data_IF_510486992073
#
_entry.id   IF_510486992073
#
_cell.length_a   1.000
_cell.length_b   1.000
_cell.length_c   1.000
_cell.angle_alpha   90.00
_cell.angle_beta   90.00
_cell.angle_gamma   90.00
#
_symmetry.space_group_name_H-M   'P 1'
#
loop_
_entity.id
_entity.type
_entity.pdbx_description
1 polymer ?
#
# COMPACT_ATOMS: atom_id res chain seq x y z
N UNK A 1 7.82 -10.38 -2.75
CA UNK A 1 6.69 -11.13 -3.35
C UNK A 1 6.68 -10.80 -5.07
N UNK A 2 7.90 -9.66 -5.72
CA UNK A 2 8.13 -9.47 -6.75
C UNK A 2 8.82 -10.23 -7.57
N UNK A 3 9.97 -11.27 -6.62
CA UNK A 3 10.84 -12.38 -6.89
C UNK A 3 10.01 -13.43 -7.72
N UNK A 4 10.39 -13.87 -8.75
CA UNK A 4 9.75 -14.80 -9.40
C UNK A 4 10.19 -16.34 -8.90
N UNK A 5 11.48 -16.26 -8.86
CA UNK A 5 12.54 -17.77 -8.87
C UNK A 5 12.35 -18.05 -6.69
N UNK A 6 11.79 -17.36 -5.92
CA UNK A 6 12.29 -17.46 -4.84
C UNK A 6 12.82 -16.18 -3.69
N UNK A 7 13.24 -16.69 -2.84
CA UNK A 7 13.91 -15.92 -1.56
C UNK A 7 14.74 -17.27 -0.74
N UNK A 8 15.95 -16.80 -0.27
CA UNK A 8 16.09 -17.42 1.13
C UNK A 8 15.83 -16.76 1.99
N UNK A 9 15.69 -17.80 3.10
CA UNK A 9 14.80 -17.48 4.69
C UNK A 9 15.59 -17.73 6.04
N UNK A 10 17.04 -18.70 5.44
CA UNK A 10 17.87 -18.94 6.46
C UNK A 10 19.07 -18.24 6.11
N UNK A 11 19.21 -17.49 6.49
CA UNK A 11 20.61 -16.68 6.27
C UNK A 11 21.53 -16.33 7.31
N UNK A 12 21.41 -17.03 8.53
CA UNK A 12 21.98 -16.45 9.92
C UNK A 12 23.32 -17.06 9.88
N UNK A 13 23.56 -17.58 8.67
CA UNK A 13 25.12 -18.36 8.22
C UNK A 13 25.67 -17.92 7.44
N UNK A 14 27.01 -16.83 6.87
CA UNK A 14 26.63 -16.62 5.41
C UNK A 14 27.40 -17.28 4.74
N UNK A 15 28.06 -17.99 4.93
CA UNK A 15 28.83 -18.89 4.61
C UNK A 15 27.96 -20.18 4.22
N UNK A 16 26.74 -20.57 4.96
CA UNK A 16 26.07 -21.47 4.72
C UNK A 16 24.38 -20.89 5.02
N UNK A 17 24.21 -20.19 3.58
CA UNK A 17 22.79 -20.18 3.31
C UNK A 17 22.08 -20.94 3.17
N UNK A 18 20.76 -21.37 3.59
CA UNK A 18 19.44 -22.17 3.62
C UNK A 18 19.29 -22.34 1.80
N UNK A 19 18.14 -23.33 1.69
CA UNK A 19 17.87 -23.13 0.18
C UNK A 19 17.16 -22.32 0.00
N UNK A 20 16.24 -21.52 -1.27
CA UNK A 20 15.83 -20.90 -2.08
C UNK A 20 14.67 -21.56 -1.80
N UNK A 21 13.38 -20.83 -1.16
CA UNK A 21 11.61 -21.13 -0.65
C UNK A 21 11.12 -20.69 -1.69
N UNK A 22 10.17 -20.85 -2.12
CA UNK A 22 9.09 -20.54 -2.66
C UNK A 22 8.23 -18.88 -2.37
N UNK A 23 7.40 -18.73 -3.08
CA UNK A 23 6.98 -17.36 -2.31
C UNK A 23 5.79 -17.62 -1.27
N UNK A 24 5.02 -18.90 -1.37
CA UNK A 24 4.31 -19.20 -0.26
C UNK A 24 4.84 -19.69 1.12
N UNK A 25 6.11 -20.35 0.77
CA UNK A 25 6.92 -20.40 2.70
C UNK A 25 8.02 -18.96 2.51
N UNK A 26 8.13 -18.13 1.66
CA UNK A 26 8.43 -17.07 2.08
C UNK A 26 7.35 -16.48 3.08
N UNK A 27 6.07 -15.84 2.74
CA UNK A 27 5.22 -15.51 2.99
C UNK A 27 4.77 -15.97 4.42
N UNK A 28 5.12 -17.37 4.98
CA UNK A 28 4.60 -17.80 6.22
C UNK A 28 5.91 -17.44 6.90
N UNK A 29 7.21 -17.79 6.47
CA UNK A 29 8.26 -17.07 7.45
C UNK A 29 7.86 -15.80 7.78
N UNK A 30 7.71 -15.05 7.20
CA UNK A 30 7.46 -13.33 7.05
C UNK A 30 6.30 -13.54 8.19
N UNK A 31 4.97 -14.26 8.02
CA UNK A 31 3.81 -14.00 8.92
C UNK A 31 4.47 -14.26 10.52
N UNK A 32 5.32 -15.35 10.28
CA UNK A 32 5.81 -16.32 11.51
C UNK A 32 6.58 -15.05 12.53
N UNK A 33 7.55 -14.34 11.64
CA UNK A 33 8.35 -13.42 12.49
C UNK A 33 7.33 -11.94 12.77
N UNK A 34 6.56 -11.93 12.01
CA UNK A 34 5.76 -10.94 12.85
C UNK A 34 4.99 -11.18 13.91
N UNK A 35 4.34 -13.08 13.65
CA UNK A 35 3.73 -12.89 15.39
C UNK A 35 4.83 -13.48 16.35
N UNK A 36 5.77 -13.61 15.77
CA UNK A 36 7.44 -13.50 17.07
C UNK A 36 7.21 -12.30 17.23
N UNK A 37 7.76 -11.46 16.62
CA UNK A 37 7.91 -9.59 16.97
C UNK A 37 6.98 -9.31 17.85
N UNK A 38 5.16 -9.79 17.41
CA UNK A 38 4.17 -9.11 18.78
C UNK A 38 4.43 -9.63 20.45
N UNK A 39 4.63 -11.14 20.09
CA UNK A 39 5.07 -11.80 21.18
C UNK A 39 6.42 -11.35 22.47
N UNK A 40 7.32 -10.77 21.40
CA UNK A 40 8.67 -10.12 22.04
C UNK A 40 7.97 -8.55 22.63
N UNK A 41 7.03 -8.03 21.49
CA UNK A 41 6.07 -6.54 22.04
C UNK A 41 5.37 -6.54 23.55
N UNK A 42 5.12 -8.02 23.55
CA UNK A 42 4.30 -7.91 24.49
C UNK A 42 5.33 -8.07 26.35
N UNK A 43 4.44 -7.08 27.46
CA UNK A 43 5.39 -6.28 28.71
C UNK A 43 6.75 -5.61 28.22
N UNK A 44 7.24 -5.28 26.64
CA UNK A 44 8.38 -5.11 26.94
C UNK A 44 8.04 -3.43 26.77
N UNK A 45 9.45 -2.72 27.05
CA UNK A 45 9.40 -1.44 26.84
C UNK A 45 10.65 -0.93 26.00
N UNK A 46 10.32 0.00 24.91
CA UNK A 46 11.14 0.62 23.87
C UNK A 46 11.52 1.78 24.51
N UNK A 47 13.52 1.17 24.23
CA UNK A 47 14.68 1.52 25.40
C UNK A 47 15.75 2.85 24.47
N UNK A 48 15.02 2.81 23.07
CA UNK A 48 15.69 3.67 21.92
C UNK A 48 15.21 4.75 21.12
N UNK A 49 15.17 5.73 21.30
CA UNK A 49 14.53 6.91 20.26
C UNK A 49 14.02 6.03 18.69
N UNK A 50 13.21 6.23 18.72
CA UNK A 50 12.31 5.97 17.18
C UNK A 50 12.25 7.46 16.04
N UNK A 51 12.31 7.29 14.81
CA UNK A 51 12.04 8.26 14.59
C UNK A 51 10.73 8.89 14.12
N UNK A 52 10.92 10.65 13.91
CA UNK A 52 9.47 10.58 13.32
C UNK A 52 8.38 10.65 12.96
N UNK A 53 8.74 9.27 12.14
CA UNK A 53 7.79 8.43 11.27
C UNK A 53 7.26 7.82 11.99
N UNK A 54 7.30 7.72 13.43
CA UNK A 54 6.70 6.91 14.20
C UNK A 54 6.33 7.14 15.25
N UNK A 55 5.61 9.01 14.99
CA UNK A 55 4.69 9.49 15.98
C UNK A 55 3.78 8.81 16.05
N UNK A 56 3.03 8.16 17.34
CA UNK A 56 1.92 8.01 18.20
C UNK A 56 1.71 6.44 18.05
N UNK A 57 3.24 5.76 17.43
CA UNK A 57 3.57 4.73 17.57
C UNK A 57 5.44 3.86 18.30
N UNK A 58 5.37 4.93 19.24
CA UNK A 58 6.88 4.56 19.84
C UNK A 58 7.19 4.27 21.07
N UNK A 59 5.56 3.56 22.14
CA UNK A 59 5.88 2.85 22.49
C UNK A 59 5.38 1.18 22.23
N UNK A 60 5.20 -0.29 23.29
CA UNK A 60 5.25 -1.29 22.84
C UNK A 60 3.62 -1.57 22.12
N UNK A 61 3.07 -0.99 22.85
CA UNK A 61 1.17 -0.66 22.19
C UNK A 61 1.49 -0.65 20.79
N UNK A 62 1.87 0.83 20.71
CA UNK A 62 1.62 1.64 19.44
C UNK A 62 2.66 0.66 18.13
N UNK A 63 4.01 0.29 18.57
CA UNK A 63 4.38 -0.80 17.57
C UNK A 63 4.15 -2.23 17.70
N UNK A 64 3.17 -2.81 18.37
CA UNK A 64 2.23 -4.42 18.27
C UNK A 64 1.11 -3.75 17.29
N UNK A 65 0.68 -2.33 17.52
CA UNK A 65 -0.40 -2.16 16.38
C UNK A 65 0.17 -1.90 14.98
N UNK A 66 1.33 -1.34 14.77
CA UNK A 66 2.20 -1.18 13.40
C UNK A 66 2.58 -2.78 12.95
N UNK A 67 2.78 -3.13 13.89
CA UNK A 67 3.36 -4.77 13.30
C UNK A 67 1.79 -5.59 12.85
N UNK A 68 1.14 -5.48 13.91
CA UNK A 68 -0.62 -6.12 12.95
C UNK A 68 -0.82 -5.50 11.72
N UNK A 69 -0.80 -3.83 11.82
CA UNK A 69 -0.75 -3.41 10.43
C UNK A 69 -0.11 -4.36 9.32
N UNK A 70 1.14 -4.53 9.69
CA UNK A 70 1.71 -5.56 8.71
C UNK A 70 1.54 -6.87 8.60
N UNK A 71 1.04 -7.42 9.19
CA UNK A 71 0.71 -8.52 9.58
C UNK A 71 -0.74 -9.14 8.74
N UNK A 72 -1.65 -8.25 8.71
CA UNK A 72 -2.85 -8.10 7.91
C UNK A 72 -2.30 -7.42 6.31
N UNK A 73 -1.82 -7.24 6.10
CA UNK A 73 -0.71 -6.86 4.59
C UNK A 73 -0.32 -8.34 4.03
N UNK A 74 0.52 -8.90 4.94
CA UNK A 74 0.95 -10.20 4.73
C UNK A 74 -0.12 -11.49 4.64
N UNK A 75 -1.04 -11.05 5.63
CA UNK A 75 -2.41 -11.92 5.19
C UNK A 75 -2.96 -11.86 4.08
N UNK A 76 -3.28 -10.91 3.05
CA UNK A 76 -3.86 -10.32 2.61
C UNK A 76 -2.69 -11.00 0.95
N UNK A 77 -1.72 -11.32 0.86
CA UNK A 77 -0.81 -11.59 0.38
C UNK A 77 -1.12 -13.28 0.22
N UNK A 78 -0.81 -13.74 1.04
CA UNK A 78 -1.23 -15.02 1.09
C UNK A 78 -2.78 -15.89 1.34
N UNK A 79 -4.00 -14.71 0.84
CA UNK A 79 -4.85 -14.88 0.82
C UNK A 79 -5.55 -15.78 2.32
N UNK A 80 -5.24 -15.17 3.14
CA UNK A 80 -5.54 -15.95 4.46
C UNK A 80 -6.31 -14.60 4.85
N UNK A 81 -7.69 -14.56 4.67
CA UNK A 81 -8.76 -13.52 4.82
C UNK A 81 -9.11 -13.35 6.34
N UNK A 82 -9.58 -14.33 6.64
CA UNK A 82 -9.32 -14.85 8.66
C UNK A 82 -8.33 -14.20 9.51
N UNK A 83 -7.16 -14.78 9.02
CA UNK A 83 -6.15 -13.92 9.52
C UNK A 83 -6.08 -12.26 9.22
N UNK A 84 -6.21 -11.69 7.96
CA UNK A 84 -6.05 -10.57 7.58
C UNK A 84 -7.46 -9.53 8.68
N UNK A 85 -8.55 -10.39 8.66
CA UNK A 85 -9.37 -9.21 9.53
C UNK A 85 -9.03 -9.45 11.35
N UNK A 86 -8.25 -10.61 11.57
CA UNK A 86 -7.65 -10.66 12.73
C UNK A 86 -6.97 -9.61 13.08
N UNK A 87 -5.98 -9.30 12.09
CA UNK A 87 -4.73 -8.37 12.13
C UNK A 87 -5.13 -7.16 11.99
N UNK A 88 -6.11 -6.97 10.76
CA UNK A 88 -7.01 -5.64 10.92
C UNK A 88 -7.38 -5.00 12.24
N UNK A 89 -8.22 -5.71 12.77
CA UNK A 89 -8.74 -5.49 13.89
C UNK A 89 -7.67 -4.89 15.32
N UNK A 90 -6.84 -5.87 15.25
CA UNK A 90 -5.43 -5.71 16.16
C UNK A 90 -4.43 -4.53 16.17
N UNK A 91 -4.67 -4.18 14.47
CA UNK A 91 -3.99 -3.07 14.38
C UNK A 91 -4.43 -1.33 14.71
N UNK A 92 -3.79 -0.34 13.90
CA UNK A 92 -4.82 0.92 14.34
C UNK A 92 -5.79 1.14 13.34
N UNK A 93 -6.01 0.04 12.57
CA UNK A 93 -7.27 0.41 11.67
C UNK A 93 -8.54 1.11 12.75
N UNK A 94 -9.09 2.47 11.97
CA UNK A 94 -10.02 3.03 12.36
C UNK A 94 -11.13 2.93 10.95
N UNK A 95 -11.84 2.70 10.65
CA UNK A 95 -12.88 3.42 9.38
C UNK A 95 -13.08 4.60 9.24
N UNK A 96 -13.50 5.52 10.63
CA UNK A 96 -14.08 6.70 10.52
C UNK A 96 -12.44 7.86 10.90
N UNK A 97 -11.25 6.80 11.21
CA UNK A 97 -9.77 7.35 11.57
C UNK A 97 -9.51 8.20 10.22
N UNK A 98 -8.62 9.09 10.49
CA UNK A 98 -7.49 9.55 9.38
C UNK A 98 -7.00 8.99 8.78
N UNK A 99 -7.06 8.79 7.48
CA UNK A 99 -6.32 8.26 6.20
C UNK A 99 -4.90 7.74 6.23
N UNK A 100 -4.18 9.19 6.77
CA UNK A 100 -3.01 9.54 6.83
C UNK A 100 -2.56 8.96 8.17
N UNK A 101 -2.94 8.34 9.25
CA UNK A 101 -2.60 7.85 10.42
C UNK A 101 -1.82 6.39 9.86
N UNK A 102 -0.26 5.98 10.19
CA UNK A 102 0.55 5.43 10.15
C UNK A 102 1.56 5.66 10.09
N UNK A 103 2.38 4.65 9.70
CA UNK A 103 4.09 4.75 10.27
C UNK A 103 4.66 5.19 8.51
N UNK A 104 5.99 6.16 8.83
CA UNK A 104 6.09 6.44 7.72
C UNK A 104 7.62 6.65 7.29
N UNK A 105 8.52 6.09 5.92
CA UNK A 105 10.14 6.66 6.05
C UNK A 105 9.62 8.20 5.99
N UNK A 106 10.82 9.09 6.82
CA UNK A 106 10.89 10.37 6.94
C UNK A 106 12.31 10.91 6.10
N UNK A 107 12.27 11.64 5.80
CA UNK A 107 13.33 11.93 4.45
C UNK A 107 13.71 13.88 5.34
N UNK A 108 14.99 14.06 5.54
CA UNK A 108 15.34 15.58 5.59
C UNK A 108 16.42 15.92 4.98
N UNK A 109 16.77 17.31 5.38
CA UNK A 109 17.85 18.04 4.36
C UNK A 109 19.22 18.05 5.62
N UNK A 110 19.03 17.25 6.60
CA UNK A 110 20.41 17.75 7.19
C UNK A 110 21.61 16.82 7.16
N UNK A 111 22.81 16.83 7.85
CA UNK A 111 24.14 16.12 7.47
C UNK A 111 24.07 14.82 7.46
N UNK A 112 24.07 13.89 6.57
CA UNK A 112 23.79 12.59 7.14
C UNK A 112 22.59 11.80 6.73
N UNK A 113 21.62 12.88 6.59
CA UNK A 113 19.98 12.58 6.01
C UNK A 113 19.87 12.37 4.49
N UNK A 114 18.73 11.36 3.83
CA UNK A 114 18.48 11.53 2.67
C UNK A 114 17.72 11.84 2.30
N UNK A 115 17.11 12.47 0.94
CA UNK A 115 16.10 13.36 0.27
C UNK A 115 15.41 12.14 -0.39
N UNK A 116 13.64 12.33 -0.35
CA UNK A 116 13.22 11.51 -1.04
C UNK A 116 13.44 10.93 -2.65
N UNK A 117 13.67 10.08 -2.81
CA UNK A 117 14.04 9.64 -4.32
C UNK A 117 12.91 9.49 -5.47
N UNK A 118 11.67 9.31 -4.83
CA UNK A 118 10.59 9.51 -5.58
C UNK A 118 10.33 10.94 -5.87
N UNK A 119 10.39 12.07 -5.21
CA UNK A 119 10.12 13.40 -5.68
C UNK A 119 10.93 13.93 -7.10
N UNK A 120 10.05 14.33 -7.58
CA UNK A 120 10.38 14.95 -8.98
C UNK A 120 9.81 16.35 -9.00
N UNK A 121 10.09 17.50 -9.41
CA UNK A 121 9.84 18.46 -9.80
C UNK A 121 8.78 18.31 -10.69
N UNK A 122 7.49 19.21 -10.63
CA UNK A 122 6.36 18.92 -12.07
C UNK A 122 7.18 19.87 -12.73
N UNK A 123 6.59 19.13 -14.18
CA UNK A 123 7.51 20.21 -15.75
C UNK A 123 9.08 20.10 -15.41
N UNK A 124 10.00 18.96 -15.03
CA UNK A 124 10.55 19.00 -14.84
C UNK A 124 11.70 19.04 -15.84
N UNK A 125 13.01 19.35 -17.01
CA UNK A 125 12.90 18.31 -18.10
C UNK A 125 14.11 17.37 -17.92
N UNK A 126 14.36 16.32 -18.59
CA UNK A 126 15.52 15.84 -18.23
C UNK A 126 14.56 14.56 -17.92
N UNK A 127 15.48 14.03 -16.64
CA UNK A 127 14.89 12.91 -15.51
C UNK A 127 13.51 13.14 -15.37
N UNK A 128 12.22 12.74 -15.93
CA UNK A 128 11.21 12.46 -15.16
C UNK A 128 10.34 11.27 -14.52
N UNK A 129 9.24 11.86 -13.69
CA UNK A 129 8.28 10.83 -13.27
C UNK A 129 7.13 10.94 -14.30
N UNK A 130 6.87 10.14 -15.27
CA UNK A 130 4.95 10.59 -15.68
C UNK A 130 4.18 9.54 -15.31
N UNK A 131 2.91 10.23 -15.00
CA UNK A 131 1.93 9.28 -14.48
C UNK A 131 1.21 8.75 -16.29
N UNK A 132 0.96 7.49 -16.34
CA UNK A 132 0.62 6.72 -17.57
C UNK A 132 -0.60 7.79 -17.62
N UNK A 133 -1.00 7.85 -19.18
CA UNK A 133 -1.91 8.45 -19.83
C UNK A 133 -3.54 7.76 -19.26
N UNK A 134 -3.84 6.27 -18.88
CA UNK A 134 -4.71 6.08 -17.92
C UNK A 134 -4.96 6.34 -16.69
N UNK A 135 -3.95 6.65 -16.34
CA UNK A 135 -4.37 7.49 -14.80
C UNK A 135 -5.75 8.62 -14.60
N UNK A 136 -5.40 9.59 -16.10
CA UNK A 136 -6.38 10.38 -15.87
C UNK A 136 -7.67 9.97 -16.56
N UNK A 137 -7.50 9.07 -17.46
CA UNK A 137 -8.84 8.74 -18.57
C UNK A 137 -9.43 7.65 -17.72
N UNK A 138 -9.02 6.99 -16.47
CA UNK A 138 -9.69 5.63 -15.66
C UNK A 138 -10.69 6.39 -14.78
N UNK A 139 -9.56 7.10 -14.06
CA UNK A 139 -9.98 7.66 -12.72
C UNK A 139 -11.68 9.06 -12.84
N UNK A 140 -12.48 8.46 -12.10
CA UNK A 140 -13.85 9.18 -12.14
C UNK A 140 -13.83 10.65 -11.99
N UNK A 141 -14.97 11.19 -12.68
CA UNK A 141 -14.79 12.70 -12.63
C UNK A 141 -15.51 12.97 -11.07
N UNK A 142 -14.70 14.02 -10.78
CA UNK A 142 -14.48 14.46 -9.71
C UNK A 142 -13.72 14.34 -8.57
N UNK A 143 -13.15 13.11 -7.99
CA UNK A 143 -11.95 12.66 -7.56
C UNK A 143 -10.92 12.91 -7.58
N UNK A 144 -10.62 13.29 -6.19
CA UNK A 144 -9.46 14.58 -5.52
C UNK A 144 -8.19 14.10 -5.90
N UNK A 145 -7.99 12.55 -6.00
CA UNK A 145 -7.05 11.89 -6.17
C UNK A 145 -5.96 12.04 -7.77
N UNK A 146 -7.15 12.82 -8.65
CA UNK A 146 -6.96 13.16 -9.99
C UNK A 146 -5.20 14.00 -9.85
N UNK A 147 -5.22 14.66 -8.68
CA UNK A 147 -3.83 15.63 -8.31
C UNK A 147 -3.01 14.89 -7.91
N UNK A 148 -2.71 13.40 -7.63
CA UNK A 148 -1.32 12.48 -7.53
C UNK A 148 -1.07 12.76 -8.65
N UNK A 149 -1.57 12.83 -9.74
CA UNK A 149 -0.98 12.87 -11.45
C UNK A 149 -1.54 14.60 -12.07
N UNK A 150 -0.36 15.17 -11.78
CA UNK A 150 -0.12 16.50 -11.84
C UNK A 150 -0.17 17.02 -13.12
N UNK A 151 -1.55 17.90 -14.43
CA UNK A 151 -0.99 18.45 -15.41
C UNK A 151 0.15 18.70 -15.45
N UNK A 152 0.82 19.11 -16.50
CA UNK A 152 2.13 19.89 -17.22
C UNK A 152 1.59 20.41 -18.13
N UNK A 153 2.68 21.43 -18.08
CA UNK A 153 2.58 22.95 -19.32
C UNK A 153 2.36 22.80 -20.51
N UNK A 154 3.28 21.16 -20.70
CA UNK A 154 3.19 20.65 -22.18
C UNK A 154 3.39 19.00 -21.60
N UNK A 155 2.95 18.61 -22.92
CA UNK A 155 3.33 16.86 -22.67
C UNK A 155 5.20 16.49 -22.89
N UNK A 156 5.37 15.39 -22.76
CA UNK A 156 6.74 15.13 -22.61
C UNK A 156 6.98 13.49 -22.88
N UNK A 157 8.21 12.94 -22.98
CA UNK A 157 7.95 11.41 -23.31
C UNK A 157 9.07 11.18 -22.84
N UNK A 158 9.30 9.88 -22.31
CA UNK A 158 10.42 9.13 -20.90
C UNK A 158 9.82 7.85 -21.20
N UNK A 159 11.26 6.99 -21.85
CA UNK A 159 11.36 5.50 -22.38
C UNK A 159 10.05 4.86 -22.84
N UNK A 160 9.64 5.72 -23.85
CA UNK A 160 8.53 4.80 -25.05
C UNK A 160 7.21 5.56 -24.04
N UNK A 161 7.25 6.23 -23.07
CA UNK A 161 5.79 6.66 -22.70
C UNK A 161 5.83 8.39 -22.74
N UNK A 162 4.60 8.31 -23.60
CA UNK A 162 4.01 9.96 -23.59
C UNK A 162 3.12 10.42 -22.56
N UNK A 163 3.43 11.01 -21.97
CA UNK A 163 2.13 12.13 -20.98
C UNK A 163 2.07 13.13 -21.09
N UNK A 164 1.09 14.08 -20.59
CA UNK A 164 0.54 15.37 -20.30
C UNK A 164 0.77 15.38 -18.65
N UNK A 165 1.03 14.44 -17.66
CA UNK A 165 1.10 14.42 -16.53
C UNK A 165 2.48 13.86 -15.37
N UNK A 166 2.96 14.35 -14.35
CA UNK A 166 3.96 14.10 -13.33
C UNK A 166 3.04 13.59 -12.37
N UNK A 167 3.82 12.40 -12.06
CA UNK A 167 3.63 11.95 -10.73
C UNK A 167 3.65 12.81 -9.80
N UNK A 168 2.84 12.96 -9.14
CA UNK A 168 3.14 14.19 -7.80
C UNK A 168 2.43 13.90 -6.38
N UNK A 169 2.88 12.71 -6.14
CA UNK A 169 2.23 11.84 -5.29
C UNK A 169 3.03 12.67 -3.70
N UNK A 170 4.53 12.32 -4.10
CA UNK A 170 5.63 13.35 -2.94
C UNK A 170 5.47 14.80 -3.67
N UNK A 171 5.78 15.94 -2.65
CA UNK A 171 5.33 16.82 -3.62
C UNK A 171 6.68 17.77 -2.86
N UNK A 172 7.25 16.91 -1.95
CA UNK A 172 8.63 17.78 -1.78
C UNK A 172 9.97 16.77 -1.94
N UNK A 173 10.97 17.13 -1.47
CA UNK A 173 11.94 16.31 -1.42
C UNK A 173 12.25 16.08 0.11
N UNK A 174 11.82 16.17 1.13
CA UNK A 174 11.03 15.49 2.51
C UNK A 174 9.77 15.27 3.00
N UNK A 175 9.00 14.74 1.67
CA UNK A 175 7.78 14.44 1.59
C UNK A 175 7.61 13.37 2.45
N UNK A 176 6.92 12.40 3.51
CA UNK A 176 7.23 10.92 4.06
C UNK A 176 7.17 9.98 3.31
N UNK A 177 7.41 9.11 3.11
CA UNK A 177 6.51 7.64 2.35
C UNK A 177 6.00 7.02 3.31
N UNK A 178 4.61 6.54 3.02
CA UNK A 178 4.28 5.34 4.13
C UNK A 178 4.44 4.15 3.92
N UNK A 179 5.19 3.35 4.80
CA UNK A 179 5.19 2.50 5.33
C UNK A 179 4.00 1.20 5.21
N UNK A 180 2.71 2.17 5.89
CA UNK A 180 1.73 1.67 6.40
C UNK A 180 0.56 2.71 6.90
N UNK A 181 -0.61 2.76 5.99
CA UNK A 181 -1.38 3.84 6.60
C UNK A 181 -2.89 3.63 6.68
N UNK A 182 -3.76 3.99 7.26
CA UNK A 182 -4.98 3.62 7.87
C UNK A 182 -5.65 3.56 6.35
N UNK A 183 -5.95 4.26 5.56
CA UNK A 183 -6.18 3.95 3.88
C UNK A 183 -5.82 2.64 3.46
N UNK A 184 -4.75 2.28 3.48
CA UNK A 184 -4.76 1.00 3.25
C UNK A 184 -5.52 -0.03 4.00
N UNK A 185 -5.57 0.13 5.59
CA UNK A 185 -5.86 -0.91 5.93
C UNK A 185 -7.33 -0.84 5.92
N UNK A 186 -8.14 0.14 5.60
CA UNK A 186 -9.73 0.11 5.22
C UNK A 186 -9.77 -0.85 3.69
N UNK A 187 -8.84 -0.61 2.95
CA UNK A 187 -8.62 -1.29 1.78
C UNK A 187 -8.64 -3.03 1.92
N UNK A 188 -8.06 -2.94 2.86
CA UNK A 188 -7.87 -4.28 3.88
C UNK A 188 -8.86 -5.10 4.27
N UNK A 189 -9.25 -4.10 5.09
CA UNK A 189 -10.68 -4.47 5.75
C UNK A 189 -11.76 -5.56 4.77
N UNK A 190 -11.94 -4.53 3.64
CA UNK A 190 -12.68 -4.45 2.50
C UNK A 190 -12.65 -5.60 2.04
N UNK A 191 -11.14 -5.67 1.26
CA UNK A 191 -10.92 -6.88 0.45
C UNK A 191 -11.25 -7.92 1.19
N UNK A 192 -10.73 -8.32 2.32
CA UNK A 192 -10.69 -9.19 3.44
C UNK A 192 -12.67 -9.77 3.66
N UNK A 193 -13.27 -8.64 3.46
CA UNK A 193 -14.78 -8.91 3.80
C UNK A 193 -15.33 -9.35 2.48
N UNK A 194 -14.78 -8.76 1.00
CA UNK A 194 -15.62 -9.43 0.14
C UNK A 194 -14.74 -11.37 -0.38
N UNK A 195 -13.48 -11.25 0.16
CA UNK A 195 -12.90 -12.76 0.17
C UNK A 195 -13.92 -14.07 1.04
N UNK A 196 -14.64 -13.23 1.83
CA UNK A 196 -15.27 -13.92 2.68
C UNK A 196 -16.63 -14.47 2.22
N UNK A 197 -16.93 -12.80 1.86
CA UNK A 197 -18.70 -13.11 0.92
C UNK A 197 -19.52 -12.84 2.72
N UNK A 198 -20.88 -13.76 2.10
CA UNK A 198 -21.77 -13.13 2.70
C UNK A 198 -22.39 -12.37 3.67
N UNK A 199 -22.48 -12.18 5.06
CA UNK A 199 -22.62 -10.65 6.05
C UNK A 199 -21.34 -9.91 5.44
N UNK A 200 -20.18 -10.34 5.13
CA UNK A 200 -18.61 -9.43 4.81
C UNK A 200 -18.78 -8.42 3.57
N UNK A 201 -19.90 -9.24 2.49
CA UNK A 201 -20.07 -8.03 1.41
C UNK A 201 -20.69 -6.69 1.93
N UNK A 202 -21.74 -6.53 2.94
CA UNK A 202 -22.33 -5.35 3.47
C UNK A 202 -21.04 -4.49 4.39
N UNK A 203 -19.87 -5.23 4.92
CA UNK A 203 -19.12 -4.39 5.35
C UNK A 203 -18.13 -3.72 4.82
N UNK A 204 -17.87 -4.93 3.57
CA UNK A 204 -17.09 -4.15 2.69
C UNK A 204 -17.35 -2.87 1.67
N UNK A 205 -19.10 -2.97 1.50
CA UNK A 205 -19.55 -1.76 0.67
C UNK A 205 -19.38 -0.76 1.39
N UNK A 206 -19.57 -0.63 3.02
CA UNK A 206 -19.36 0.49 4.01
C UNK A 206 -18.02 1.00 4.05
N UNK A 207 -16.74 -0.09 3.67
CA UNK A 207 -15.66 0.37 3.72
C UNK A 207 -15.39 1.07 2.67
N UNK A 208 -15.62 0.47 1.50
CA UNK A 208 -15.45 0.98 0.01
C UNK A 208 -16.30 2.64 -0.36
N UNK A 209 -17.51 2.33 0.35
CA UNK A 209 -18.00 3.67 0.27
C UNK A 209 -17.55 5.00 0.97
N UNK A 210 -16.77 4.38 2.50
CA UNK A 210 -15.71 5.35 3.23
C UNK A 210 -14.71 6.11 2.19
N UNK A 211 -14.11 4.94 2.02
CA UNK A 211 -12.59 5.54 0.73
C UNK A 211 -13.54 6.27 -0.57
N UNK A 212 -14.85 6.08 -1.29
CA UNK A 212 -15.11 6.93 -2.30
C UNK A 212 -15.95 8.20 -1.49
N UNK A 213 -16.37 8.40 -0.94
CA UNK A 213 -16.83 9.61 -0.39
C UNK A 213 -15.85 10.28 0.47
N UNK A 214 -15.09 9.59 0.90
CA UNK A 214 -13.19 10.74 1.31
C UNK A 214 -12.90 11.17 0.30
N UNK A 215 -13.28 10.83 -1.19
CA UNK A 215 -12.82 11.16 -2.33
C UNK A 215 -13.66 11.99 -3.01
N UNK A 216 -14.54 12.58 -2.32
CA UNK A 216 -15.57 13.49 -3.70
C UNK A 216 -16.39 12.76 -4.49
N UNK A 217 -16.05 11.68 -4.13
CA UNK A 217 -17.44 10.12 -5.08
C UNK A 217 -18.06 10.13 -4.47
N UNK A 218 -19.53 9.67 -4.79
CA UNK A 218 -20.71 9.02 -4.64
C UNK A 218 -20.74 7.22 -3.86
N UNK A 219 -21.21 7.70 -2.72
CA UNK A 219 -21.61 5.81 -2.59
C UNK A 219 -21.38 5.09 -3.56
N UNK A 220 -20.80 3.73 -3.50
CA UNK A 220 -21.04 2.80 -4.37
C UNK A 220 -22.71 2.18 -4.58
N UNK A 221 -22.47 2.46 -5.84
CA UNK A 221 -24.14 1.72 -6.14
C UNK A 221 -24.46 0.53 -7.48
N UNK A 222 -23.28 0.09 -7.38
CA UNK A 222 -23.03 -1.13 -7.80
C UNK A 222 -23.42 -2.49 -7.81
N UNK A 223 -23.24 -3.67 -8.43
CA UNK A 223 -23.64 -4.85 -7.77
C UNK A 223 -23.17 -5.44 -6.35
N UNK A 224 -23.69 -6.19 -5.75
CA UNK A 224 -23.15 -6.30 -4.25
C UNK A 224 -23.15 -7.96 -4.37
N UNK A 225 -21.79 -8.62 -5.42
CA UNK A 225 -21.29 -9.51 -5.50
C UNK A 225 -19.84 -9.31 -5.40
N UNK A 226 -19.08 -10.55 -4.68
CA UNK A 226 -17.75 -10.76 -4.68
C UNK A 226 -16.56 -10.35 -5.63
N UNK A 227 -17.51 -10.53 -7.27
CA UNK A 227 -16.62 -10.15 -8.50
C UNK A 227 -17.10 -8.70 -8.73
N UNK A 228 -17.88 -7.88 -8.44
CA UNK A 228 -18.01 -6.61 -8.28
C UNK A 228 -17.75 -6.05 -7.73
N UNK A 229 -17.67 -6.25 -6.24
CA UNK A 229 -17.18 -5.63 -5.56
C UNK A 229 -15.79 -5.73 -5.09
N UNK A 230 -14.67 -7.02 -5.87
CA UNK A 230 -13.47 -6.73 -6.12
C UNK A 230 -12.79 -6.06 -6.75
N UNK A 231 -13.33 -5.75 -8.31
CA UNK A 231 -13.47 -4.76 -9.24
C UNK A 231 -13.08 -3.97 -8.80
N UNK A 232 -14.43 -2.93 -7.97
CA UNK A 232 -14.71 -1.77 -7.48
C UNK A 232 -13.37 -1.62 -6.27
N UNK A 233 -12.95 -2.54 -5.36
CA UNK A 233 -11.55 -2.08 -4.79
C UNK A 233 -10.55 -2.05 -5.53
N UNK A 234 -10.16 -3.10 -6.58
CA UNK A 234 -8.93 -3.05 -7.30
C UNK A 234 -8.72 -1.85 -7.73
N UNK A 235 -10.16 -0.95 -8.23
CA UNK A 235 -10.10 0.53 -8.70
C UNK A 235 -9.59 1.55 -7.61
N UNK A 236 -10.43 1.43 -6.26
CA UNK A 236 -10.15 2.18 -5.13
C UNK A 236 -8.40 1.95 -4.91
N UNK A 237 -7.80 0.78 -4.77
CA UNK A 237 -6.53 0.61 -4.42
C UNK A 237 -5.54 0.99 -5.56
N UNK A 238 -6.15 1.10 -6.69
CA UNK A 238 -5.03 1.87 -8.04
C UNK A 238 -5.30 3.68 -7.72
N UNK A 239 -6.25 4.09 -6.99
CA UNK A 239 -5.71 5.28 -6.64
C UNK A 239 -5.39 6.07 -5.55
N UNK A 240 -6.42 5.32 -4.66
CA UNK A 240 -5.30 5.48 -3.67
C UNK A 240 -4.17 5.51 -2.67
N UNK A 241 -3.32 3.91 -3.59
CA UNK A 241 -2.43 3.54 -3.21
C UNK A 241 -1.63 3.94 -4.67
N UNK A 242 -1.62 4.90 -5.28
CA UNK A 242 -0.86 5.70 -6.68
C UNK A 242 0.89 5.73 -5.96
N UNK A 243 1.37 4.80 -6.78
CA UNK A 243 2.80 5.21 -6.34
C UNK A 243 3.72 5.16 -5.27
N UNK A 244 2.78 4.14 -3.94
CA UNK A 244 3.16 3.08 -3.19
C UNK A 244 3.73 1.93 -3.41
N UNK A 245 2.95 1.09 -4.67
CA UNK A 245 4.22 0.26 -4.71
C UNK A 245 3.42 -1.19 -4.58
N UNK A 246 1.82 -0.61 -4.53
CA UNK A 246 0.42 -1.61 -4.48
C UNK A 246 0.22 -2.68 -5.60
N UNK A 247 0.43 -1.45 -6.71
CA UNK A 247 -0.81 -2.04 -7.64
C UNK A 247 -0.04 -3.10 -8.67
N UNK A 248 1.22 -3.38 -8.82
CA UNK A 248 2.00 -4.26 -9.42
C UNK A 248 1.81 -5.71 -8.53
N UNK A 249 1.32 -5.73 -7.38
CA UNK A 249 1.11 -7.06 -6.35
C UNK A 249 0.03 -7.38 -6.54
N UNK A 250 -1.10 -6.58 -6.54
CA UNK A 250 -2.19 -6.35 -6.94
C UNK A 250 -2.62 -6.87 -8.25
N UNK A 251 -2.26 -7.05 -9.17
CA UNK A 251 -2.43 -7.32 -10.95
C UNK A 251 -1.66 -8.83 -10.90
N UNK A 252 -0.67 -9.21 -10.27
CA UNK A 252 -0.38 -10.48 -9.71
C UNK A 252 -0.85 -11.23 -8.80
N UNK A 253 -1.63 -11.08 -7.72
CA UNK A 253 -2.43 -11.51 -7.16
C UNK A 253 -3.82 -11.81 -7.64
N UNK A 254 -4.10 -11.30 -8.38
CA UNK A 254 -5.42 -10.96 -8.98
C UNK A 254 -5.45 -11.65 -10.54
N UNK A 255 -4.29 -11.93 -10.99
CA UNK A 255 -3.89 -12.38 -12.57
C UNK A 255 -4.35 -11.53 -13.61
N UNK A 256 -3.98 -10.37 -13.38
CA UNK A 256 -4.48 -9.15 -14.08
C UNK A 256 -3.38 -8.66 -14.73
N UNK A 257 -1.91 -9.20 -15.23
CA UNK A 257 -0.84 -9.02 -15.62
C UNK A 257 -1.19 -8.08 -17.15
N UNK A 258 -2.64 -8.81 -17.52
CA UNK A 258 -2.47 -8.91 -18.90
C UNK A 258 -3.53 -7.36 -19.07
N UNK A 259 -3.82 -6.67 -18.14
CA UNK A 259 -4.03 -5.20 -17.98
C UNK A 259 -2.24 -4.10 -17.96
N UNK A 260 -1.19 -4.84 -18.12
CA UNK A 260 -0.42 -3.51 -18.13
C UNK A 260 -0.42 -3.39 -19.54
N UNK A 261 0.26 -2.26 -19.78
CA UNK A 261 0.28 -1.58 -21.04
C UNK A 261 1.80 -1.38 -20.93
N UNK A 262 2.03 -2.72 -21.81
CA UNK A 262 3.79 -2.69 -22.78
C UNK A 262 3.56 -1.70 -23.04
N UNK A 263 5.11 -1.47 -23.48
CA UNK A 263 5.46 -0.62 -24.33
C UNK A 263 5.91 -1.38 -25.63
N UNK A 264 5.28 -0.45 -26.33
CA UNK A 264 5.69 -1.36 -27.75
C UNK A 264 7.13 -1.08 -28.70
#
# INVERSE_FOLDING_TARGET
>A
LTEKNGIRIDVADPKNLGPIVGNTEALAAIAALLDAGKADLNGSTVSFPLSSGFSGFTDAAGLTKFNRALAARVAVYRKDWPAALTAVNESFYSLDGDFSTGVYDVFATGTGDQLNSAFFPQNQAGEVRLAHPSYATDIETGDDRISKASLRTSPTSSSGLSSDRDVWVYTSSTAPVPIIRNEELILIYAEANIQLGGAGLTAAVEALDKIRTSHNLLPYAGSVSSAALTTELLKQRRFSLFFEGHRWLDLRRYDLLSDVHVRD
#
